data_IF_892713263747
#
_entry.id   IF_892713263747
#
_cell.length_a   1.000
_cell.length_b   1.000
_cell.length_c   1.000
_cell.angle_alpha   90.00
_cell.angle_beta   90.00
_cell.angle_gamma   90.00
#
_symmetry.space_group_name_H-M   'P 1'
#
loop_
_entity.id
_entity.type
_entity.pdbx_description
1 polymer ?
#
# COMPACT_ATOMS: atom_id res chain seq x y z
N UNK A 1 0.70 19.46 8.58
CA UNK A 1 2.05 18.73 8.86
C UNK A 1 1.66 17.42 9.79
N UNK A 2 1.81 15.96 9.79
CA UNK A 2 1.77 15.07 10.08
C UNK A 2 2.84 15.02 11.33
N UNK A 3 2.12 13.80 12.46
CA UNK A 3 3.77 13.77 12.95
C UNK A 3 3.60 14.81 14.39
N UNK A 4 3.14 15.95 14.59
CA UNK A 4 2.91 16.75 16.04
C UNK A 4 2.41 15.89 16.97
N UNK A 5 1.12 14.89 16.78
CA UNK A 5 0.56 14.24 18.07
C UNK A 5 0.44 12.45 17.28
N UNK A 6 0.55 11.67 18.12
CA UNK A 6 0.21 10.25 17.35
C UNK A 6 -0.92 10.17 16.93
N UNK A 7 -2.09 10.89 17.33
CA UNK A 7 -3.28 10.69 16.58
C UNK A 7 -3.69 11.96 15.57
N UNK A 8 -2.74 12.59 14.92
CA UNK A 8 -2.89 13.60 13.84
C UNK A 8 -3.44 12.85 12.53
N UNK A 9 -4.41 13.08 12.30
CA UNK A 9 -4.68 12.12 10.41
C UNK A 9 -5.49 13.13 9.83
N UNK A 10 -6.02 12.94 8.51
CA UNK A 10 -6.95 13.29 7.93
C UNK A 10 -8.15 11.96 7.56
N UNK A 11 -9.67 12.49 8.12
CA UNK A 11 -10.39 11.29 7.90
C UNK A 11 -11.17 11.73 6.62
N UNK A 12 -11.94 10.61 5.96
CA UNK A 12 -12.89 10.61 4.96
C UNK A 12 -14.21 9.63 5.24
N UNK A 13 -15.53 10.35 5.41
CA UNK A 13 -16.53 9.72 5.90
C UNK A 13 -16.84 8.30 4.42
N UNK A 14 -16.48 8.69 3.41
CA UNK A 14 -17.43 8.02 2.17
C UNK A 14 -15.77 7.40 1.42
N UNK A 15 -16.18 6.43 1.34
CA UNK A 15 -15.07 5.05 0.73
C UNK A 15 -15.84 4.72 -0.55
N UNK A 16 -15.39 4.79 -2.05
CA UNK A 16 -16.03 4.74 -3.55
C UNK A 16 -16.07 3.20 -3.16
N UNK A 17 -17.37 2.14 -3.82
CA UNK A 17 -17.02 0.87 -3.59
C UNK A 17 -16.40 0.25 -4.39
N UNK A 18 -15.79 1.06 -5.77
CA UNK A 18 -14.59 0.66 -6.48
C UNK A 18 -13.43 0.20 -5.41
N UNK A 19 -13.09 0.59 -4.57
CA UNK A 19 -11.63 0.37 -3.70
C UNK A 19 -11.80 -1.02 -3.63
N UNK A 20 -12.83 -1.91 -3.35
CA UNK A 20 -13.05 -2.93 -2.75
C UNK A 20 -12.39 -4.27 -4.16
N UNK A 21 -12.06 -3.43 -5.44
CA UNK A 21 -11.32 -4.56 -6.29
C UNK A 21 -10.16 -3.60 -6.96
N UNK A 22 -10.68 -2.20 -7.21
CA UNK A 22 -9.55 -1.63 -7.74
C UNK A 22 -9.28 -0.07 -7.10
N UNK A 23 -8.33 0.26 -6.79
CA UNK A 23 -7.97 1.21 -6.52
C UNK A 23 -6.48 2.03 -7.01
N UNK A 24 -6.08 3.58 -7.14
CA UNK A 24 -4.81 4.28 -6.99
C UNK A 24 -5.20 5.34 -6.11
N UNK A 25 -3.90 4.94 -5.87
CA UNK A 25 -3.77 6.69 -4.79
C UNK A 25 -2.02 6.95 -5.17
N UNK A 26 -1.98 8.68 -4.97
CA UNK A 26 -0.49 8.85 -5.26
C UNK A 26 -0.66 10.27 -3.76
N UNK A 27 0.77 9.73 -3.12
CA UNK A 27 0.86 10.64 -2.21
C UNK A 27 2.52 11.49 -2.86
N UNK A 28 2.77 12.82 -2.20
CA UNK A 28 4.01 13.00 -1.83
C UNK A 28 4.16 13.40 -0.72
N UNK A 29 5.75 13.08 -0.20
CA UNK A 29 6.04 12.61 1.44
C UNK A 29 7.19 12.87 1.24
N UNK A 30 7.93 13.44 2.57
CA UNK A 30 8.98 13.99 2.97
C UNK A 30 8.91 13.34 4.27
N UNK A 31 9.78 12.10 4.57
CA UNK A 31 10.06 11.48 5.63
C UNK A 31 11.01 12.13 6.77
N UNK A 32 10.40 12.17 8.40
CA UNK A 32 10.95 12.56 9.35
C UNK A 32 10.94 11.55 10.24
N UNK A 33 10.54 10.78 9.88
CA UNK A 33 10.90 9.25 10.90
C UNK A 33 11.22 8.20 10.07
N UNK A 34 11.49 7.09 10.80
CA UNK A 34 11.65 5.76 9.97
C UNK A 34 10.62 4.83 10.67
N UNK A 35 9.13 5.34 11.08
CA UNK A 35 8.41 4.57 11.34
C UNK A 35 7.13 5.17 11.29
N UNK A 36 6.16 5.15 10.69
CA UNK A 36 4.83 5.79 10.89
C UNK A 36 3.61 5.20 9.71
N UNK A 37 2.45 5.63 9.90
CA UNK A 37 1.74 5.10 9.03
C UNK A 37 1.00 6.66 8.05
N UNK A 38 1.01 6.15 6.87
CA UNK A 38 1.04 7.02 5.97
C UNK A 38 -1.00 6.84 5.33
N UNK A 39 -1.44 5.82 4.96
CA UNK A 39 -2.76 5.62 4.55
C UNK A 39 -3.17 3.97 5.22
N UNK A 40 -4.58 4.57 5.74
CA UNK A 40 -4.96 3.23 5.60
C UNK A 40 -6.25 3.08 5.45
N UNK A 41 -7.26 2.50 4.78
CA UNK A 41 -8.68 2.19 4.17
C UNK A 41 -8.79 0.74 4.84
N UNK A 42 -10.04 0.64 5.73
CA UNK A 42 -10.82 -0.60 5.40
C UNK A 42 -11.59 -1.15 4.78
N UNK A 43 -11.99 -2.31 4.70
CA UNK A 43 -12.88 -2.66 3.87
C UNK A 43 -13.75 -3.34 4.55
N UNK A 44 -14.56 -4.39 3.74
CA UNK A 44 -15.66 -5.35 4.51
C UNK A 44 -14.97 -6.38 5.33
N UNK A 45 -15.37 -7.27 5.84
CA UNK A 45 -15.02 -8.93 6.48
C UNK A 45 -13.55 -8.34 6.89
N UNK A 46 -13.02 -7.30 7.05
CA UNK A 46 -11.78 -7.50 8.16
C UNK A 46 -10.96 -7.21 7.22
N UNK A 47 -11.01 -6.52 5.40
CA UNK A 47 -9.82 -6.62 4.51
C UNK A 47 -9.63 -5.05 4.57
N UNK A 48 -8.38 -5.11 4.63
CA UNK A 48 -7.77 -3.56 4.17
C UNK A 48 -6.38 -3.19 3.04
N UNK A 49 -6.43 -1.96 3.40
CA UNK A 49 -5.12 -1.54 2.45
C UNK A 49 -4.67 -0.64 3.15
N UNK A 50 -3.11 -0.81 3.44
CA UNK A 50 -2.23 0.57 4.26
C UNK A 50 -0.90 0.53 3.67
N UNK A 51 -0.25 1.73 3.64
CA UNK A 51 0.84 2.29 2.96
C UNK A 51 1.44 3.25 4.09
N UNK A 52 2.07 2.14 4.68
CA UNK A 52 3.55 2.98 6.40
C UNK A 52 4.87 2.81 5.77
N UNK A 53 5.50 2.93 6.69
CA UNK A 53 7.44 3.43 6.90
C UNK A 53 7.47 2.42 8.19
N UNK A 54 8.42 1.41 7.42
CA UNK A 54 9.19 0.52 8.54
C UNK A 54 10.78 0.46 8.23
N UNK A 55 11.37 0.64 9.05
CA UNK A 55 13.05 0.98 8.75
C UNK A 55 13.14 2.36 7.95
N UNK A 56 12.59 3.20 7.51
CA UNK A 56 12.93 3.84 6.61
C UNK A 56 12.53 3.82 5.37
N UNK A 57 11.74 2.44 5.16
CA UNK A 57 11.48 1.74 3.85
C UNK A 57 9.63 1.41 3.76
N UNK A 58 9.29 2.26 2.31
CA UNK A 58 7.90 1.97 1.94
C UNK A 58 7.78 0.96 2.16
N UNK A 59 6.35 0.70 2.83
CA UNK A 59 5.44 -0.78 2.84
C UNK A 59 4.17 -0.59 2.38
N UNK A 60 3.52 -1.27 1.28
CA UNK A 60 2.09 -1.43 0.71
C UNK A 60 1.62 -2.52 1.21
N UNK A 61 0.58 -3.07 1.73
CA UNK A 61 0.03 -3.96 2.20
C UNK A 61 -1.65 -4.12 1.84
N UNK A 62 -2.00 -5.09 1.59
CA UNK A 62 -2.98 -4.86 1.11
C UNK A 62 -3.71 -7.05 1.66
N UNK A 63 -4.71 -6.38 2.32
CA UNK A 63 -5.52 -7.83 2.71
C UNK A 63 -7.12 -7.70 1.85
N UNK A 64 -6.92 -8.90 0.98
CA UNK A 64 -8.21 -9.80 0.50
C UNK A 64 -8.44 -10.64 0.67
N UNK A 65 -8.91 -10.88 2.47
CA UNK A 65 -9.21 -11.69 2.80
C UNK A 65 -8.85 -13.00 3.18
N UNK A 66 -8.51 -14.12 2.58
CA UNK A 66 -8.47 -15.28 2.47
C UNK A 66 -6.66 -15.18 2.35
N UNK A 67 -5.65 -13.78 2.08
CA UNK A 67 -4.48 -13.71 1.47
C UNK A 67 -4.07 -12.04 1.31
N UNK A 68 -3.00 -11.67 2.24
CA UNK A 68 -2.11 -11.11 2.02
C UNK A 68 -1.15 -10.42 1.00
N UNK A 69 -0.72 -9.35 0.45
CA UNK A 69 -0.25 -9.04 0.16
C UNK A 69 0.88 -7.99 0.33
N UNK A 70 2.15 -8.13 -0.16
CA UNK A 70 2.88 -7.31 0.44
C UNK A 70 4.20 -6.86 -0.16
N UNK A 71 4.29 -5.58 -0.70
CA UNK A 71 5.56 -4.55 -1.07
C UNK A 71 6.56 -3.92 -0.18
N UNK A 72 7.49 -4.17 0.01
CA UNK A 72 8.29 -3.40 0.37
C UNK A 72 9.25 -2.84 -0.22
N UNK A 73 9.27 -1.70 -0.34
CA UNK A 73 10.71 -0.94 -1.37
C UNK A 73 11.81 -1.79 -0.93
N UNK A 74 12.68 -1.42 -2.27
CA UNK A 74 14.49 -1.67 -1.98
C UNK A 74 15.17 -0.78 -1.07
N UNK A 75 14.65 0.08 -1.30
CA UNK A 75 15.56 1.64 -0.97
C UNK A 75 14.88 1.87 0.15
N UNK A 76 15.78 2.89 1.32
CA UNK A 76 15.09 3.65 2.38
C UNK A 76 15.12 4.98 2.24
N UNK A 77 14.00 6.11 2.66
CA UNK A 77 13.47 7.32 2.16
C UNK A 77 13.36 8.25 2.91
N UNK A 78 14.08 8.27 4.13
CA UNK A 78 14.73 9.22 5.21
C UNK A 78 15.39 9.68 4.92
N UNK A 79 16.12 10.77 4.00
CA UNK A 79 16.46 11.54 3.15
C UNK A 79 16.52 12.57 3.28
N UNK A 80 15.74 13.20 3.61
CA UNK A 80 14.98 14.60 3.76
C UNK A 80 14.95 15.24 2.54
N UNK A 81 14.44 14.43 1.38
CA UNK A 81 13.93 14.45 -0.06
C UNK A 81 12.25 14.28 -0.04
N UNK A 82 11.73 15.04 -0.78
CA UNK A 82 10.33 14.75 -1.18
C UNK A 82 10.31 13.63 -2.62
N UNK A 83 9.76 12.76 -1.94
CA UNK A 83 9.15 11.71 -2.76
C UNK A 83 7.78 11.32 -3.76
N UNK A 84 7.88 10.78 -4.65
CA UNK A 84 6.03 10.84 -5.03
C UNK A 84 6.24 9.68 -5.04
N UNK A 85 4.81 9.05 -4.13
CA UNK A 85 4.36 7.73 -3.78
C UNK A 85 3.35 7.20 -4.63
N UNK A 86 3.08 6.65 -5.52
CA UNK A 86 2.14 5.58 -6.05
C UNK A 86 2.23 4.38 -5.62
N UNK A 87 0.80 3.93 -5.11
CA UNK A 87 0.35 2.53 -5.08
C UNK A 87 -1.16 2.42 -5.58
N UNK A 88 -1.18 0.96 -5.78
CA UNK A 88 -2.37 0.71 -6.15
C UNK A 88 -2.89 -0.88 -6.37
N UNK A 89 -4.20 -1.13 -6.29
CA UNK A 89 -4.17 -2.50 -6.29
C UNK A 89 -5.22 -2.29 -7.32
N UNK A 90 -4.97 -3.73 -7.65
CA UNK A 90 -6.17 -4.64 -8.98
C UNK A 90 -6.29 -5.93 -9.18
N UNK A 91 -7.62 -6.02 -8.57
CA UNK A 91 -8.06 -7.77 -7.53
C UNK A 91 -7.30 -7.70 -6.65
N UNK A 92 -6.50 -9.31 -7.16
CA UNK A 92 -5.39 -9.91 -6.51
C UNK A 92 -3.99 -9.40 -6.73
N UNK A 93 -3.96 -8.25 -7.19
CA UNK A 93 -2.65 -7.97 -7.37
C UNK A 93 -2.63 -6.28 -6.92
N UNK A 94 -0.81 -6.11 -6.34
CA UNK A 94 -0.49 -4.86 -5.52
C UNK A 94 0.38 -4.35 -6.42
N UNK A 95 0.22 -3.04 -6.44
CA UNK A 95 1.62 -2.37 -7.04
C UNK A 95 2.11 -1.34 -6.17
N UNK A 96 3.68 -1.12 -6.20
CA UNK A 96 4.24 0.35 -5.67
C UNK A 96 5.07 0.65 -6.49
N UNK A 97 4.88 2.16 -6.90
CA UNK A 97 6.12 2.80 -7.45
C UNK A 97 6.80 3.94 -6.85
N UNK A 98 7.46 3.87 -6.44
CA UNK A 98 8.70 5.45 -5.74
C UNK A 98 9.00 6.24 -7.06
N UNK A 99 8.97 7.69 -7.04
CA UNK A 99 9.91 8.20 -8.17
C UNK A 99 9.46 8.00 -9.48
N UNK A 100 8.59 7.51 -9.75
CA UNK A 100 8.50 7.21 -11.13
C UNK A 100 8.47 6.29 -11.50
N UNK A 101 10.34 5.69 -10.91
CA UNK A 101 10.87 4.52 -11.63
C UNK A 101 10.85 3.21 -10.87
N UNK A 102 10.69 3.24 -9.50
CA UNK A 102 10.99 2.15 -8.84
C UNK A 102 9.74 1.54 -8.67
N UNK A 103 9.26 0.54 -9.75
CA UNK A 103 7.81 -0.47 -9.41
C UNK A 103 8.50 -2.03 -9.12
N UNK A 104 7.40 -1.97 -8.21
CA UNK A 104 7.35 -3.29 -7.36
C UNK A 104 6.17 -3.87 -7.42
N UNK A 105 5.70 -5.18 -7.62
CA UNK A 105 3.93 -5.45 -7.74
C UNK A 105 4.73 -6.91 -6.73
N UNK A 106 3.09 -7.24 -6.10
CA UNK A 106 2.72 -7.91 -5.62
C UNK A 106 1.31 -9.44 -6.40
N UNK A 107 1.60 -10.20 -6.46
CA UNK A 107 -0.13 -10.75 -7.09
C UNK A 107 0.10 -12.41 -6.26
N UNK A 108 -1.52 -12.48 -6.20
CA UNK A 108 -2.01 -13.84 -5.24
C UNK A 108 -2.01 -14.65 -6.27
N UNK A 109 -2.04 -15.94 -6.46
CA UNK A 109 -2.39 -16.67 -7.08
C UNK A 109 -3.82 -16.71 -7.43
N UNK A 110 -4.30 -16.80 -8.83
CA UNK A 110 -5.47 -17.02 -8.81
C UNK A 110 -5.70 -18.86 -8.53
N UNK A 111 -6.87 -19.18 -7.90
CA UNK A 111 -6.50 -20.82 -8.07
C UNK A 111 -7.56 -21.04 -9.13
N UNK A 112 -6.95 -21.47 -10.21
CA UNK A 112 -7.11 -21.63 -11.77
C UNK A 112 -6.25 -23.51 -11.56
N UNK A 113 -7.37 -24.56 -11.68
CA UNK A 113 -7.04 -25.69 -12.04
C UNK A 113 -5.90 -26.11 -12.88
N UNK A 114 -4.68 -26.34 -12.54
CA UNK A 114 -3.68 -27.34 -12.95
C UNK A 114 -3.98 -28.31 -13.22
N UNK A 115 -5.08 -29.18 -13.48
CA UNK A 115 -5.46 -30.28 -14.10
C UNK A 115 -3.87 -30.38 -15.11
N UNK A 116 -3.15 -31.00 -15.08
CA UNK A 116 -2.23 -32.03 -15.74
C UNK A 116 -2.95 -33.25 -16.19
N UNK A 117 -3.74 -33.20 -17.09
CA UNK A 117 -3.87 -35.06 -17.36
C UNK A 117 -2.78 -35.67 -17.78
N UNK A 118 -2.51 -36.53 -17.52
CA UNK A 118 -1.39 -37.79 -18.27
C UNK A 118 -2.10 -38.75 -18.61
#
# INVERSE_FOLDING_TARGET
RFGGAPSSRWEFGEIPASFSQRSHFSLEVRLNSSSGLLFYVAGERGTFMALFVSNGRFVFLVDIGRRRLRIRSKDKYRDGRWHTVFFSRDRSRAQLVIDGLRAQDAAAPTAGLFMAQT
#
